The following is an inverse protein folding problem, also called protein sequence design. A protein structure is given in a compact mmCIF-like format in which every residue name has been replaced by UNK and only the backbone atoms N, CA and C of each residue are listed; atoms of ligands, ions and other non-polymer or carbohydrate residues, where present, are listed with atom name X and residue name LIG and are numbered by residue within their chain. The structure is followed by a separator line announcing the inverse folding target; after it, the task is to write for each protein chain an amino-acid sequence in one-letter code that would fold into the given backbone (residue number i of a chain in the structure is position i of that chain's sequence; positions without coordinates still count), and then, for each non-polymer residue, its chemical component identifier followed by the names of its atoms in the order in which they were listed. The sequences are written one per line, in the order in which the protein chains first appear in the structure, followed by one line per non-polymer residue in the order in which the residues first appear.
data_IF_815681306058
#
_entry.id   IF_815681306058
#
_cell.length_a   1.000
_cell.length_b   1.000
_cell.length_c   1.000
_cell.angle_alpha   90.00
_cell.angle_beta   90.00
_cell.angle_gamma   90.00
#
_symmetry.space_group_name_H-M   'P 1'
#
loop_
_entity.id
_entity.type
_entity.pdbx_description
1 polymer ?
#
# COMPACT_ATOMS: atom_id res chain seq x y z
N UNK A 1 -38.04 -44.12 -12.33
CA UNK A 1 -37.51 -42.66 -12.32
C UNK A 1 -38.40 -42.19 -10.72
N UNK A 2 -39.21 -42.69 -10.34
CA UNK A 2 -39.60 -42.39 -8.86
C UNK A 2 -38.42 -42.23 -7.91
N UNK A 3 -37.77 -43.81 -8.04
CA UNK A 3 -36.45 -44.11 -6.89
C UNK A 3 -35.71 -42.81 -7.03
N UNK A 4 -35.17 -42.62 -8.30
CA UNK A 4 -34.26 -41.14 -8.08
C UNK A 4 -34.67 -39.42 -7.33
N UNK A 5 -36.18 -39.39 -7.43
CA UNK A 5 -36.43 -38.23 -6.65
C UNK A 5 -36.66 -38.32 -5.44
N UNK A 6 -36.68 -39.24 -4.59
CA UNK A 6 -36.90 -39.58 -2.80
C UNK A 6 -35.33 -39.41 -2.09
N UNK A 7 -34.30 -39.81 -3.26
CA UNK A 7 -32.69 -40.57 -2.66
C UNK A 7 -31.85 -38.67 -2.65
N UNK A 8 -32.45 -37.58 -3.70
CA UNK A 8 -31.80 -36.77 -3.38
C UNK A 8 -31.79 -35.78 -2.69
N UNK A 9 -33.37 -35.51 -2.16
CA UNK A 9 -33.38 -34.32 -0.72
C UNK A 9 -32.54 -35.28 0.52
N UNK A 10 -32.71 -36.23 0.65
CA UNK A 10 -31.88 -36.99 1.85
C UNK A 10 -29.95 -37.32 2.04
N UNK A 11 -29.90 -37.24 0.71
CA UNK A 11 -28.33 -37.22 0.18
C UNK A 11 -28.40 -35.49 0.23
N UNK A 12 -29.08 -34.78 -0.07
CA UNK A 12 -28.71 -33.31 0.39
C UNK A 12 -28.63 -32.30 1.70
N UNK A 13 -29.75 -33.37 2.44
CA UNK A 13 -29.74 -32.94 3.77
C UNK A 13 -28.42 -33.70 4.46
N UNK A 14 -28.06 -34.59 4.44
CA UNK A 14 -26.78 -34.73 4.65
C UNK A 14 -25.82 -34.58 4.77
N UNK A 15 -25.21 -34.05 3.19
CA UNK A 15 -24.07 -33.21 2.86
C UNK A 15 -24.40 -31.73 3.43
N UNK A 16 -25.44 -31.12 3.53
CA UNK A 16 -25.83 -30.25 4.58
C UNK A 16 -25.37 -29.71 6.08
N UNK A 17 -25.64 -30.95 6.75
CA UNK A 17 -25.18 -31.27 8.11
C UNK A 17 -23.68 -31.36 7.93
N UNK A 18 -23.07 -32.61 7.15
CA UNK A 18 -21.87 -32.48 7.06
C UNK A 18 -20.84 -31.36 6.97
N UNK A 19 -21.42 -30.76 6.17
CA UNK A 19 -20.74 -29.57 5.61
C UNK A 19 -20.82 -28.46 6.39
N UNK A 20 -21.84 -28.75 7.40
CA UNK A 20 -21.94 -27.29 8.61
C UNK A 20 -21.09 -27.66 9.38
N UNK A 21 -21.23 -28.74 10.06
CA UNK A 21 -20.05 -28.97 10.67
C UNK A 21 -18.63 -28.73 10.38
N UNK A 22 -18.65 -29.24 9.74
CA UNK A 22 -16.69 -28.99 8.91
C UNK A 22 -16.41 -27.83 9.02
N UNK A 23 -17.68 -26.70 8.19
CA UNK A 23 -17.44 -25.37 8.81
C UNK A 23 -17.01 -24.31 10.14
N UNK A 24 -18.06 -25.44 10.85
CA UNK A 24 -17.93 -25.07 12.58
C UNK A 24 -16.40 -25.15 13.09
N UNK A 25 -16.13 -26.76 12.56
CA UNK A 25 -15.12 -26.79 13.10
C UNK A 25 -13.96 -25.78 12.48
N UNK A 26 -13.73 -25.82 10.77
CA UNK A 26 -12.89 -24.68 10.71
C UNK A 26 -12.85 -22.95 11.30
N UNK A 27 -13.95 -22.98 11.86
CA UNK A 27 -14.47 -21.47 12.23
C UNK A 27 -13.74 -21.20 13.34
N UNK A 28 -14.25 -22.35 14.32
CA UNK A 28 -13.22 -22.60 15.66
C UNK A 28 -11.53 -22.53 15.88
N UNK A 29 -11.42 -23.42 14.82
CA UNK A 29 -9.71 -23.49 13.91
C UNK A 29 -9.01 -22.11 13.88
N UNK A 30 -9.79 -21.41 12.89
CA UNK A 30 -9.26 -20.03 12.51
C UNK A 30 -9.64 -18.98 13.62
N UNK A 31 -11.17 -19.04 14.55
CA UNK A 31 -10.50 -17.91 15.60
C UNK A 31 -9.49 -18.70 16.63
N UNK A 32 -9.37 -19.73 16.75
CA UNK A 32 -8.22 -20.03 17.40
C UNK A 32 -6.80 -19.23 16.89
N UNK A 33 -6.65 -19.44 15.77
CA UNK A 33 -5.51 -19.17 15.10
C UNK A 33 -5.18 -17.44 15.18
N UNK A 34 -6.93 -16.66 14.95
CA UNK A 34 -6.45 -15.01 15.20
C UNK A 34 -6.35 -15.00 16.54
N UNK A 35 -6.96 -15.62 17.61
CA UNK A 35 -6.65 -15.45 19.31
C UNK A 35 -5.46 -15.33 19.31
N UNK A 36 -4.27 -15.95 18.27
CA UNK A 36 -2.74 -16.15 18.84
C UNK A 36 -2.18 -14.80 18.40
N UNK A 37 -2.77 -14.19 16.69
CA UNK A 37 -1.99 -13.12 16.44
C UNK A 37 -2.28 -11.81 17.20
N UNK A 38 -1.05 -10.87 16.78
CA UNK A 38 -0.80 -9.78 17.52
C UNK A 38 -1.74 -8.37 16.31
N UNK A 39 -2.43 -7.81 16.89
CA UNK A 39 -3.46 -6.49 15.19
C UNK A 39 -1.61 -5.62 15.35
N UNK A 40 -0.66 -5.12 16.12
CA UNK A 40 0.10 -4.36 15.75
C UNK A 40 1.19 -4.64 14.96
N UNK A 41 1.39 -5.77 15.28
CA UNK A 41 2.28 -6.70 14.14
C UNK A 41 2.65 -7.66 13.60
N UNK A 42 3.23 -8.16 12.64
CA UNK A 42 3.12 -9.52 12.34
C UNK A 42 3.64 -10.86 13.38
N UNK A 43 3.63 -11.80 13.11
CA UNK A 43 4.47 -12.81 13.67
C UNK A 43 5.43 -12.72 13.45
N UNK A 44 6.05 -13.26 12.35
CA UNK A 44 7.53 -13.38 11.35
C UNK A 44 7.48 -11.59 10.42
N UNK A 45 9.06 -11.43 11.54
CA UNK A 45 9.75 -10.16 10.60
C UNK A 45 10.82 -10.72 10.02
N UNK A 46 11.50 -9.58 9.18
CA UNK A 46 13.11 -9.86 8.87
C UNK A 46 13.33 -11.11 8.11
N UNK A 47 14.54 -11.74 8.73
CA UNK A 47 15.55 -13.15 7.97
C UNK A 47 13.92 -14.19 8.29
N UNK A 48 13.24 -14.33 9.28
CA UNK A 48 12.00 -15.18 9.51
C UNK A 48 10.64 -15.24 8.68
N UNK A 49 10.75 -14.07 7.68
CA UNK A 49 9.91 -13.81 6.60
C UNK A 49 10.80 -13.67 5.49
N UNK A 50 9.39 -14.44 4.47
CA UNK A 50 9.48 -14.20 3.10
C UNK A 50 10.53 -12.75 2.13
N UNK A 51 10.05 -12.13 3.06
CA UNK A 51 10.36 -10.43 2.38
C UNK A 51 12.21 -10.33 2.93
N UNK A 52 12.44 -11.30 3.88
CA UNK A 52 14.29 -10.98 4.48
C UNK A 52 14.37 -9.09 4.88
N UNK A 53 15.80 -8.99 4.66
CA UNK A 53 16.19 -7.92 5.39
C UNK A 53 16.30 -6.71 4.34
N UNK A 54 16.05 -6.84 3.34
CA UNK A 54 16.51 -5.65 2.48
C UNK A 54 14.50 -5.53 1.58
N UNK A 55 14.18 -3.96 2.04
CA UNK A 55 13.12 -3.59 1.74
C UNK A 55 13.17 -3.00 0.36
N UNK A 56 11.86 -4.07 -1.08
CA UNK A 56 11.58 -3.63 -1.62
C UNK A 56 11.82 -2.09 -2.21
N UNK A 57 11.93 -1.65 -3.38
CA UNK A 57 12.02 -0.89 -4.00
C UNK A 57 10.74 -0.30 -5.24
N UNK A 58 10.11 0.58 -5.19
CA UNK A 58 9.14 1.24 -5.83
C UNK A 58 9.60 2.79 -6.61
N UNK A 59 9.55 2.99 -7.72
CA UNK A 59 8.86 3.95 -8.45
C UNK A 59 7.65 4.95 -8.83
N UNK A 60 7.93 6.02 -8.83
CA UNK A 60 7.11 7.01 -9.31
C UNK A 60 7.45 8.21 -10.23
N UNK A 61 6.62 8.20 -11.42
CA UNK A 61 5.44 7.64 -11.75
C UNK A 61 5.72 6.47 -12.29
N UNK A 62 4.35 5.94 -12.60
CA UNK A 62 4.12 4.59 -13.34
C UNK A 62 2.99 4.77 -14.51
N UNK A 63 3.24 4.47 -15.15
CA UNK A 63 2.22 4.19 -16.34
C UNK A 63 0.53 3.37 -15.72
N UNK A 64 0.23 3.59 -16.25
CA UNK A 64 -1.86 2.96 -16.05
C UNK A 64 -1.64 2.01 -16.97
N UNK A 65 -1.39 1.96 -17.90
CA UNK A 65 -0.74 0.77 -19.10
C UNK A 65 0.11 0.22 -18.50
N UNK A 66 -0.14 -1.33 -18.25
CA UNK A 66 0.47 -2.84 -17.83
C UNK A 66 1.81 -2.97 -19.26
N UNK A 67 1.25 -2.77 -20.00
CA UNK A 67 2.36 -3.10 -21.35
C UNK A 67 3.80 -2.06 -21.24
N UNK A 68 3.36 -1.02 -20.52
CA UNK A 68 4.70 0.29 -20.53
C UNK A 68 5.58 0.03 -20.05
N UNK A 69 5.30 -1.07 -18.76
CA UNK A 69 6.27 -1.89 -17.43
C UNK A 69 6.88 -0.44 -16.96
N UNK A 70 7.94 -0.22 -16.97
CA UNK A 70 8.86 0.24 -16.35
C UNK A 70 9.21 1.76 -17.18
N UNK A 71 8.82 2.12 -18.17
CA UNK A 71 8.90 2.68 -19.83
C UNK A 71 8.61 4.08 -19.18
N UNK A 72 9.43 5.12 -18.94
CA UNK A 72 8.87 6.55 -19.08
C UNK A 72 9.25 6.80 -20.72
N UNK A 73 8.19 7.27 -21.34
CA UNK A 73 8.44 7.87 -22.28
C UNK A 73 7.42 9.63 -22.79
N UNK A 74 8.05 10.61 -22.78
CA UNK A 74 7.42 11.26 -23.38
C UNK A 74 8.31 12.66 -24.03
N UNK A 75 7.47 13.51 -24.71
CA UNK A 75 8.51 14.56 -25.40
C UNK A 75 8.18 16.10 -24.78
N UNK A 76 9.01 16.61 -23.97
CA UNK A 76 8.62 18.02 -23.94
C UNK A 76 8.69 19.49 -24.42
N UNK A 77 8.45 18.66 -25.62
CA UNK A 77 7.63 19.64 -26.46
C UNK A 77 6.16 19.49 -26.93
N UNK A 78 6.21 18.55 -26.24
CA UNK A 78 4.51 18.25 -25.98
C UNK A 78 3.47 18.04 -24.84
N UNK A 79 2.90 19.03 -24.85
CA UNK A 79 2.03 19.39 -23.05
C UNK A 79 1.51 18.26 -22.50
N UNK A 80 0.59 17.20 -23.68
CA UNK A 80 -0.02 16.05 -23.64
C UNK A 80 0.35 15.23 -22.88
N UNK A 81 1.95 14.95 -23.82
CA UNK A 81 2.83 13.61 -22.79
C UNK A 81 3.30 14.15 -21.90
N UNK A 82 3.73 15.54 -20.90
CA UNK A 82 4.16 15.85 -20.06
C UNK A 82 2.66 16.01 -18.99
N UNK A 83 1.81 16.23 -19.38
CA UNK A 83 0.80 16.06 -18.36
C UNK A 83 0.27 14.87 -18.44
N UNK A 84 0.23 13.67 -19.04
CA UNK A 84 0.31 12.38 -18.64
C UNK A 84 1.17 11.78 -17.35
N UNK A 85 2.49 12.51 -17.22
CA UNK A 85 3.67 11.78 -16.47
C UNK A 85 3.19 12.82 -15.27
N UNK A 86 3.21 14.14 -15.32
CA UNK A 86 2.73 15.05 -13.96
C UNK A 86 1.54 14.70 -13.23
N UNK A 87 0.54 14.20 -14.21
CA UNK A 87 -0.71 14.28 -13.39
C UNK A 87 -0.53 12.88 -12.83
N UNK A 88 -0.01 11.38 -12.99
CA UNK A 88 0.05 10.63 -11.90
C UNK A 88 1.06 10.94 -10.72
N UNK A 89 1.91 12.52 -10.78
CA UNK A 89 2.70 12.52 -10.14
C UNK A 89 1.75 13.34 -8.87
N UNK A 90 0.63 14.15 -9.48
CA UNK A 90 0.21 15.06 -8.57
C UNK A 90 -0.68 13.92 -8.01
N UNK A 91 -2.09 13.35 -8.44
CA UNK A 91 -2.11 12.33 -7.88
C UNK A 91 -1.70 11.12 -6.93
N UNK A 92 -0.28 11.50 -6.95
CA UNK A 92 0.22 10.24 -6.24
C UNK A 92 0.76 11.31 -4.52
N UNK A 93 1.00 12.58 -5.17
CA UNK A 93 1.17 13.88 -4.01
C UNK A 93 0.08 14.45 -3.45
N UNK A 94 -0.93 14.13 -3.92
CA UNK A 94 -2.18 15.02 -2.75
C UNK A 94 -2.21 14.49 -1.81
N UNK A 95 -2.25 12.98 -1.25
CA UNK A 95 -2.23 13.08 0.15
C UNK A 95 -1.03 13.54 1.26
N UNK A 96 0.09 14.20 0.44
CA UNK A 96 0.84 14.39 1.27
C UNK A 96 0.81 16.24 0.82
N UNK A 97 0.00 16.81 0.07
CA UNK A 97 -0.45 18.33 0.10
C UNK A 97 -1.59 18.58 0.92
N UNK A 98 -2.43 17.81 0.98
CA UNK A 98 -3.48 17.81 1.52
C UNK A 98 -3.64 17.39 3.03
N UNK A 99 -3.62 17.60 4.15
CA UNK A 99 -3.53 16.83 5.25
C UNK A 99 -4.42 16.51 5.61
N UNK A 100 -5.45 16.91 5.52
CA UNK A 100 -7.02 16.43 5.44
C UNK A 100 -7.01 15.16 5.33
N UNK A 101 -6.78 14.26 4.10
CA UNK A 101 -6.50 13.43 3.44
C UNK A 101 -6.36 12.20 4.52
N UNK A 102 -5.19 12.58 5.10
CA UNK A 102 -4.84 11.59 6.05
C UNK A 102 -5.29 11.34 7.38
N UNK A 103 -5.17 10.13 7.69
CA UNK A 103 -5.93 9.56 9.31
C UNK A 103 -5.40 10.74 10.13
N UNK A 104 -6.36 11.26 11.14
CA UNK A 104 -6.40 12.21 12.09
C UNK A 104 -6.15 13.46 11.21
N UNK A 105 -6.84 13.74 10.03
CA UNK A 105 -6.71 15.39 9.41
C UNK A 105 -5.13 15.81 9.38
N UNK A 106 -3.96 14.89 9.95
CA UNK A 106 -2.72 15.20 9.76
C UNK A 106 -2.17 15.83 10.84
N UNK A 107 -3.46 15.99 12.20
CA UNK A 107 -2.96 16.69 13.17
C UNK A 107 -1.87 16.05 14.10
N UNK A 108 -1.18 14.60 13.90
CA UNK A 108 -0.23 14.16 14.58
C UNK A 108 1.20 13.80 12.99
N UNK A 109 1.27 15.11 12.21
CA UNK A 109 2.32 15.53 11.81
C UNK A 109 3.08 16.30 12.57
N UNK A 110 4.69 16.45 12.21
CA UNK A 110 5.48 17.12 12.91
C UNK A 110 6.40 17.41 11.98
N UNK A 111 7.05 18.34 12.36
CA UNK A 111 8.98 18.75 11.21
C UNK A 111 9.50 17.89 12.13
N UNK A 112 10.46 16.55 11.15
CA UNK A 112 11.34 15.63 11.47
C UNK A 112 12.75 16.07 11.03
N UNK A 113 13.54 16.45 11.68
CA UNK A 113 15.04 16.55 11.94
C UNK A 113 16.00 14.99 12.21
N UNK A 114 17.13 15.11 11.70
CA UNK A 114 18.36 14.14 12.23
C UNK A 114 18.58 14.56 13.75
N UNK A 115 18.04 15.64 13.93
CA UNK A 115 18.35 16.02 15.81
C UNK A 115 16.94 15.93 16.74
N UNK A 116 15.97 15.99 16.04
CA UNK A 116 14.77 15.84 16.72
C UNK A 116 13.71 14.98 16.34
N UNK A 117 13.49 13.58 16.90
CA UNK A 117 13.03 12.26 16.60
C UNK A 117 11.26 12.63 16.83
N UNK A 118 10.77 11.43 16.33
CA UNK A 118 9.20 11.45 16.28
C UNK A 118 9.02 11.50 18.06
N UNK A 119 8.03 12.05 18.20
CA UNK A 119 7.14 11.91 19.28
C UNK A 119 6.21 10.67 19.40
N UNK A 120 5.78 9.97 20.48
CA UNK A 120 5.10 8.59 20.37
C UNK A 120 3.67 9.30 20.32
N UNK A 121 2.90 8.69 18.79
CA UNK A 121 2.35 8.66 18.22
C UNK A 121 1.37 10.41 17.19
N UNK A 122 2.88 10.88 16.60
CA UNK A 122 2.94 11.39 15.42
C UNK A 122 3.82 10.69 14.51
N UNK A 123 3.95 11.56 13.70
CA UNK A 123 4.67 11.02 12.01
C UNK A 123 5.51 12.58 11.71
N UNK A 124 6.66 12.11 10.62
CA UNK A 124 6.82 13.17 10.38
C UNK A 124 6.28 13.84 8.76
N UNK A 125 6.07 15.10 8.83
CA UNK A 125 5.57 15.31 7.85
C UNK A 125 6.53 15.82 6.41
N UNK A 126 6.30 15.63 5.31
CA UNK A 126 6.61 15.90 4.20
C UNK A 126 6.92 17.30 3.54
N UNK A 127 7.77 18.04 2.94
CA UNK A 127 7.09 18.59 2.98
C UNK A 127 7.49 19.06 1.44
N UNK A 128 6.64 18.64 0.59
CA UNK A 128 6.74 18.11 -1.26
C UNK A 128 7.15 19.78 -1.75
N UNK A 129 6.27 20.87 -1.07
CA UNK A 129 6.84 22.18 -1.85
C UNK A 129 8.41 23.03 -1.99
N UNK A 130 8.69 22.31 -0.96
CA UNK A 130 10.18 22.87 -1.01
C UNK A 130 11.39 21.54 -1.27
N UNK A 131 11.20 20.87 -2.39
CA UNK A 131 11.83 20.14 -3.70
C UNK A 131 12.22 20.96 -4.52
N UNK A 132 12.07 21.66 -4.45
CA UNK A 132 12.65 22.79 -5.73
C UNK A 132 12.03 22.15 -7.16
N UNK A 133 13.03 22.16 -8.06
CA UNK A 133 12.70 21.63 -9.43
C UNK A 133 11.72 20.09 -9.51
N UNK A 134 11.97 19.81 -8.61
CA UNK A 134 11.01 18.87 -8.36
C UNK A 134 9.85 18.67 -8.18
N UNK A 135 9.33 19.87 -7.25
CA UNK A 135 7.81 20.61 -6.97
C UNK A 135 6.90 20.82 -7.53
N UNK A 136 5.17 20.38 -7.14
CA UNK A 136 4.48 20.49 -7.97
C UNK A 136 4.15 21.37 -8.73
N UNK A 137 5.12 22.92 -8.29
CA UNK A 137 4.72 24.03 -8.92
C UNK A 137 5.97 24.09 -10.28
N UNK A 138 6.67 23.28 -10.59
CA UNK A 138 7.79 22.90 -11.20
C UNK A 138 7.51 22.10 -12.72
N UNK A 139 5.95 21.52 -12.06
CA UNK A 139 5.92 20.19 -12.91
C UNK A 139 7.06 19.11 -12.89
N UNK A 140 7.71 18.71 -11.88
CA UNK A 140 8.43 17.99 -11.47
C UNK A 140 9.55 17.39 -12.76
N UNK A 141 10.04 19.11 -13.44
CA UNK A 141 11.34 19.09 -14.06
C UNK A 141 10.74 18.46 -15.49
N UNK A 142 9.79 18.07 -16.37
CA UNK A 142 9.22 17.32 -17.13
C UNK A 142 9.90 18.44 -18.17
N UNK A 143 8.69 19.45 -17.57
CA UNK A 143 8.94 20.59 -18.79
C UNK A 143 10.78 21.22 -18.97
N UNK A 144 11.23 20.75 -18.52
CA UNK A 144 12.80 21.23 -18.64
C UNK A 144 13.46 20.19 -19.42
N UNK A 145 12.66 18.84 -19.76
CA UNK A 145 13.71 17.80 -20.17
C UNK A 145 14.65 17.16 -19.03
N UNK A 146 14.40 17.44 -17.82
CA UNK A 146 15.09 17.24 -16.78
C UNK A 146 14.12 16.33 -15.90
N UNK A 147 13.18 15.17 -15.93
CA UNK A 147 12.05 14.59 -15.18
C UNK A 147 12.64 14.08 -13.91
N UNK A 148 11.76 14.76 -12.72
CA UNK A 148 11.94 14.13 -11.49
C UNK A 148 11.71 12.66 -11.13
N UNK A 149 12.06 11.67 -10.53
CA UNK A 149 11.49 10.25 -10.52
C UNK A 149 11.90 10.09 -9.03
N UNK A 150 10.38 10.03 -8.76
CA UNK A 150 10.80 9.22 -7.23
C UNK A 150 10.74 8.24 -6.48
N UNK A 151 11.17 7.56 -5.61
CA UNK A 151 11.87 6.44 -5.16
C UNK A 151 11.28 6.37 -3.70
N UNK A 152 10.20 5.32 -3.83
CA UNK A 152 9.67 4.81 -2.25
C UNK A 152 9.85 3.26 -2.10
N UNK A 153 10.24 3.51 -0.69
CA UNK A 153 10.59 2.39 -0.10
C UNK A 153 9.01 1.58 0.39
N UNK A 154 9.55 0.35 0.33
CA UNK A 154 8.33 -0.41 0.90
C UNK A 154 8.44 -0.42 2.18
N UNK A 155 7.19 -0.14 3.20
CA UNK A 155 7.45 -0.08 4.71
C UNK A 155 7.94 -1.43 5.20
N UNK A 156 8.49 -1.98 5.89
CA UNK A 156 8.44 -3.43 6.42
C UNK A 156 8.39 -2.40 7.48
N UNK A 157 7.98 -3.64 8.97
CA UNK A 157 7.61 -3.05 10.28
C UNK A 157 9.03 -3.63 10.58
N UNK A 158 10.46 -2.96 10.40
CA UNK A 158 11.66 -3.13 11.21
C UNK A 158 10.82 -3.19 12.91
N UNK A 159 11.45 -3.54 13.70
CA UNK A 159 11.34 -3.10 15.50
C UNK A 159 12.08 -1.81 15.47
N UNK A 160 11.22 -0.80 15.27
CA UNK A 160 11.37 0.71 15.11
C UNK A 160 10.92 0.59 16.75
N UNK A 161 10.88 0.00 17.59
CA UNK A 161 10.95 0.62 18.48
C UNK A 161 12.98 -0.11 19.41
N UNK A 162 14.13 0.67 18.48
CA UNK A 162 14.93 0.91 18.41
C UNK A 162 14.92 2.65 19.27
N UNK A 163 14.89 2.52 20.44
CA UNK A 163 14.43 4.02 21.15
C UNK A 163 13.15 5.01 21.09
#
# INVERSE_FOLDING_TARGET
MLVLRLRCPITGIFYTCFFSALALLFAICMKGLLATLNDERPRWILEESIIGTNPGLGFRPISENTDEKSLIWYSSSDPNSVQKWTGLLDKFLEEYINSSMLPNGGRNQQICNYNTPVKPGHVCAVEVNNWGPCSPSQQYGFNNSAPCIFIKLNRVCYDSIAY
#
